data_IF_504796354786
#
_entry.id   IF_504796354786
#
_cell.length_a   1.000
_cell.length_b   1.000
_cell.length_c   1.000
_cell.angle_alpha   90.00
_cell.angle_beta   90.00
_cell.angle_gamma   90.00
#
_symmetry.space_group_name_H-M   'P 1'
#
loop_
_entity.id
_entity.type
_entity.pdbx_description
1 polymer ?
#
# COMPACT_ATOMS: atom_id res chain seq x y z
N UNK A 1 -0.57 17.36 7.19
CA UNK A 1 -0.78 16.92 6.11
C UNK A 1 -0.06 17.45 4.70
N UNK A 2 1.44 16.78 4.60
CA UNK A 2 2.19 17.41 3.54
C UNK A 2 1.66 17.09 2.46
N UNK A 3 1.73 17.86 1.58
CA UNK A 3 0.94 17.51 -0.36
C UNK A 3 2.37 16.43 -0.56
N UNK A 4 1.71 15.54 -1.11
CA UNK A 4 2.76 14.47 -1.83
C UNK A 4 3.33 14.80 -2.99
N UNK A 5 4.71 14.99 -3.21
CA UNK A 5 5.28 15.82 -3.96
C UNK A 5 5.34 15.07 -5.83
N UNK A 6 5.55 13.88 -4.97
CA UNK A 6 5.22 12.92 -6.48
C UNK A 6 4.53 13.40 -7.65
N UNK A 7 5.00 13.14 -8.62
CA UNK A 7 4.37 13.46 -10.27
C UNK A 7 2.99 11.90 -9.79
N UNK A 8 2.17 11.65 -10.96
CA UNK A 8 0.76 11.06 -10.78
C UNK A 8 1.37 9.61 -11.32
N UNK A 9 2.65 9.61 -12.60
CA UNK A 9 3.50 8.39 -12.83
C UNK A 9 4.29 7.88 -11.41
N UNK A 10 4.68 8.91 -11.07
CA UNK A 10 5.98 8.30 -9.86
C UNK A 10 5.05 7.47 -8.58
N UNK A 11 3.87 8.19 -8.36
CA UNK A 11 3.02 7.74 -7.57
C UNK A 11 2.37 6.34 -7.65
N UNK A 12 2.21 6.31 -8.89
CA UNK A 12 1.57 5.14 -9.17
C UNK A 12 2.82 3.86 -9.50
N UNK A 13 3.86 3.99 -9.76
CA UNK A 13 4.99 3.24 -9.73
C UNK A 13 5.26 2.73 -8.21
N UNK A 14 5.66 3.54 -7.21
CA UNK A 14 5.39 3.13 -5.80
C UNK A 14 4.61 2.60 -5.60
N UNK A 15 3.04 2.78 -5.82
CA UNK A 15 2.00 1.95 -5.13
C UNK A 15 1.77 0.40 -5.60
N UNK A 16 2.97 0.19 -6.82
CA UNK A 16 2.71 -0.81 -7.22
C UNK A 16 4.42 -1.64 -6.86
N UNK A 17 5.06 -1.20 -6.80
CA UNK A 17 6.33 -1.72 -6.24
C UNK A 17 6.44 -2.27 -5.23
N UNK A 18 7.11 -3.43 -5.80
CA UNK A 18 7.32 -4.63 -4.81
C UNK A 18 9.03 -5.16 -4.47
N UNK A 19 9.89 -4.91 -3.44
CA UNK A 19 11.14 -4.86 -3.35
C UNK A 19 11.23 -6.68 -3.76
N UNK A 20 12.90 -6.87 -4.31
CA UNK A 20 13.13 -8.35 -4.58
C UNK A 20 13.92 -8.81 -2.98
N UNK A 21 14.40 -8.23 -2.42
CA UNK A 21 15.44 -8.23 -1.17
C UNK A 21 14.91 -7.31 -0.12
N UNK A 22 15.34 -7.79 0.85
CA UNK A 22 15.64 -6.79 2.37
C UNK A 22 16.28 -5.64 1.88
N UNK A 23 17.24 -5.78 1.30
CA UNK A 23 17.96 -4.54 1.23
C UNK A 23 17.56 -3.51 0.52
N UNK A 24 16.76 -3.88 -0.66
CA UNK A 24 15.88 -3.20 -1.27
C UNK A 24 14.78 -2.89 -0.86
N UNK A 25 14.06 -3.52 -0.21
CA UNK A 25 12.80 -3.01 1.12
C UNK A 25 13.17 -1.55 1.98
N UNK A 26 14.41 -1.72 2.21
CA UNK A 26 15.08 -0.82 3.15
C UNK A 26 15.10 0.72 2.11
N UNK A 27 15.75 0.25 0.99
CA UNK A 27 16.80 0.96 0.36
C UNK A 27 15.40 2.18 -0.49
N UNK A 28 14.59 1.45 -0.56
CA UNK A 28 13.39 1.89 -1.87
C UNK A 28 12.64 2.47 -0.50
N UNK A 29 12.10 2.46 0.65
CA UNK A 29 11.72 3.01 1.47
C UNK A 29 12.27 4.59 1.90
N UNK A 30 13.07 4.84 1.94
CA UNK A 30 14.44 5.62 2.24
C UNK A 30 14.25 6.20 0.92
N UNK A 31 14.35 6.07 -0.20
CA UNK A 31 14.30 6.69 -1.48
C UNK A 31 12.57 7.70 -1.52
N UNK A 32 11.71 6.25 -1.42
CA UNK A 32 10.12 7.23 -1.15
C UNK A 32 10.02 8.05 -0.05
N UNK A 33 10.75 7.92 1.02
CA UNK A 33 10.75 9.14 2.04
C UNK A 33 11.11 10.29 1.63
N UNK A 34 12.29 10.13 0.64
CA UNK A 34 13.20 11.52 0.10
C UNK A 34 12.32 11.96 -0.95
N UNK A 35 11.91 11.15 -2.02
CA UNK A 35 11.48 11.31 -3.39
C UNK A 35 9.92 12.37 -2.65
N UNK A 36 9.21 11.63 -1.80
CA UNK A 36 7.42 11.83 -1.46
C UNK A 36 7.19 13.05 -0.56
N UNK A 37 8.33 13.13 0.30
CA UNK A 37 8.22 14.15 1.39
C UNK A 37 9.59 14.59 1.71
N UNK A 38 10.36 14.57 0.96
CA UNK A 38 12.03 15.09 0.91
C UNK A 38 12.23 14.93 2.87
N UNK A 39 12.55 13.83 3.20
CA UNK A 39 12.91 12.80 4.31
C UNK A 39 14.22 12.67 4.58
N UNK A 40 15.27 13.58 5.20
CA UNK A 40 16.53 13.07 5.51
C UNK A 40 16.45 11.74 5.93
N UNK A 41 17.25 11.05 5.91
CA UNK A 41 17.89 9.45 7.36
C UNK A 41 17.46 10.25 8.71
N UNK A 42 18.01 11.25 9.10
CA UNK A 42 17.98 12.18 10.25
C UNK A 42 16.72 12.54 10.77
N UNK A 43 15.85 12.87 9.64
CA UNK A 43 14.72 13.32 10.45
C UNK A 43 13.66 12.16 10.63
N UNK A 44 13.87 10.96 9.59
CA UNK A 44 13.53 10.00 10.01
C UNK A 44 13.44 9.38 11.41
N UNK A 45 15.02 9.54 11.84
CA UNK A 45 15.50 8.56 13.37
C UNK A 45 15.18 9.49 14.32
N UNK A 46 14.78 11.06 13.93
CA UNK A 46 14.27 12.21 14.87
C UNK A 46 12.59 11.73 14.99
N UNK A 47 11.77 11.23 13.75
CA UNK A 47 10.42 10.58 13.73
C UNK A 47 10.25 9.81 14.45
N UNK A 48 11.15 8.49 14.37
CA UNK A 48 11.49 7.26 15.15
C UNK A 48 11.75 7.17 16.75
N UNK A 49 11.97 8.58 16.94
CA UNK A 49 12.38 9.07 18.48
C UNK A 49 14.11 7.85 18.83
N UNK A 50 14.91 7.77 18.07
CA UNK A 50 15.85 7.54 18.02
C UNK A 50 16.76 8.44 18.40
N UNK A 51 17.65 8.35 19.57
CA UNK A 51 18.38 9.29 20.11
C UNK A 51 20.00 9.63 19.51
N UNK A 52 19.98 8.55 18.01
CA UNK A 52 20.99 9.19 17.44
C UNK A 52 20.77 8.69 16.19
N UNK A 53 20.99 9.14 14.96
CA UNK A 53 20.65 9.44 13.81
C UNK A 53 21.48 7.77 13.06
N UNK A 54 23.10 8.16 13.95
CA UNK A 54 23.47 7.09 12.99
C UNK A 54 23.79 5.64 14.17
N UNK A 55 22.97 5.45 14.88
CA UNK A 55 22.14 4.22 15.44
C UNK A 55 21.19 3.43 14.23
N UNK A 56 20.50 4.46 13.94
CA UNK A 56 19.41 4.39 12.76
C UNK A 56 20.16 4.03 11.49
N UNK A 57 21.48 4.09 10.95
CA UNK A 57 21.92 3.75 9.89
C UNK A 57 22.94 3.14 9.74
N UNK A 58 23.43 2.59 11.03
CA UNK A 58 23.98 1.08 11.39
C UNK A 58 22.99 0.30 11.46
N UNK A 59 21.82 0.35 11.93
CA UNK A 59 20.63 -0.82 12.16
C UNK A 59 20.13 -1.15 10.20
N UNK A 60 19.70 -0.05 9.52
CA UNK A 60 19.60 -0.36 8.23
C UNK A 60 20.50 -0.56 7.22
N UNK A 61 21.92 0.05 7.82
CA UNK A 61 23.20 -0.79 6.86
C UNK A 61 23.73 -2.25 7.34
N UNK A 62 23.27 -2.40 8.32
CA UNK A 62 23.22 -4.20 8.88
C UNK A 62 21.97 -4.85 8.69
N UNK A 63 20.76 -4.35 8.17
CA UNK A 63 19.36 -5.33 8.27
C UNK A 63 18.86 -5.19 9.58
N UNK A 64 19.17 -5.03 10.76
CA UNK A 64 19.19 -5.18 12.21
C UNK A 64 17.98 -4.64 12.42
N UNK A 65 17.24 -3.97 11.99
CA UNK A 65 15.92 -3.18 12.59
C UNK A 65 15.19 -3.98 13.50
N UNK A 66 14.90 -3.75 14.54
CA UNK A 66 14.17 -4.46 15.65
C UNK A 66 12.87 -4.82 15.45
N UNK A 67 11.92 -5.90 15.42
CA UNK A 67 11.09 -6.06 14.72
C UNK A 67 9.69 -5.16 15.61
N UNK A 68 9.77 -4.55 16.87
CA UNK A 68 9.56 -3.73 17.40
C UNK A 68 9.52 -2.20 16.61
N UNK A 69 10.49 -1.95 16.03
CA UNK A 69 10.42 -0.68 14.96
C UNK A 69 10.38 -0.86 13.50
N UNK A 70 10.12 -1.69 13.29
CA UNK A 70 9.57 -2.16 11.65
C UNK A 70 8.54 -0.97 10.99
N UNK A 71 7.33 -0.98 12.28
CA UNK A 71 6.29 -0.33 12.02
C UNK A 71 6.25 1.09 12.17
N UNK A 72 6.99 1.87 12.96
CA UNK A 72 7.55 2.99 13.34
C UNK A 72 8.48 3.02 11.73
N UNK A 73 9.21 2.90 11.49
CA UNK A 73 9.61 3.28 10.30
C UNK A 73 9.38 3.36 9.09
N UNK A 74 8.18 1.91 9.10
CA UNK A 74 7.11 2.13 7.87
C UNK A 74 6.49 3.74 7.71
N UNK A 75 6.04 3.86 8.58
CA UNK A 75 4.94 5.05 9.13
C UNK A 75 5.93 6.57 8.99
N UNK A 76 7.01 6.15 9.39
CA UNK A 76 8.06 7.27 9.08
C UNK A 76 8.84 7.43 7.75
N UNK A 77 8.50 6.26 7.01
CA UNK A 77 8.90 6.78 5.55
C UNK A 77 7.58 6.80 4.86
N UNK A 78 6.24 6.55 5.55
CA UNK A 78 4.95 6.99 4.06
C UNK A 78 4.96 5.82 3.66
N UNK A 79 5.42 4.38 3.65
CA UNK A 79 5.69 3.46 2.59
C UNK A 79 5.44 2.13 3.33
N UNK A 80 4.85 1.10 3.02
CA UNK A 80 5.04 -0.17 3.67
C UNK A 80 6.12 -1.59 2.91
N UNK A 81 6.79 -1.12 2.34
CA UNK A 81 7.21 -1.75 1.78
C UNK A 81 8.03 -3.44 2.11
N UNK A 82 8.44 -2.79 3.35
CA UNK A 82 9.10 -4.04 4.27
C UNK A 82 8.07 -5.24 4.52
N UNK A 83 6.47 -4.45 5.05
CA UNK A 83 5.96 -5.39 5.23
C UNK A 83 4.94 -6.12 3.98
N UNK A 84 5.58 -5.72 2.83
CA UNK A 84 5.01 -5.89 1.24
C UNK A 84 5.75 -6.91 1.07
N UNK A 85 7.18 -6.87 1.14
CA UNK A 85 8.41 -8.31 0.88
C UNK A 85 8.03 -9.08 1.75
N UNK A 86 7.95 -8.69 2.97
CA UNK A 86 7.63 -10.62 3.87
C UNK A 86 6.31 -10.75 3.44
N UNK A 87 4.92 -10.49 3.30
CA UNK A 87 4.01 -11.19 2.29
C UNK A 87 4.16 -11.34 1.49
N UNK A 88 5.19 -11.02 0.00
CA UNK A 88 5.36 -11.47 -0.90
C UNK A 88 6.45 -13.03 -0.52
N UNK A 89 7.42 -12.66 0.01
CA UNK A 89 8.00 -13.93 1.08
C UNK A 89 7.12 -15.19 1.25
N UNK A 90 6.50 -14.79 1.68
CA UNK A 90 4.96 -16.22 2.43
C UNK A 90 4.12 -16.14 1.32
N UNK A 91 4.26 -15.80 -0.08
CA UNK A 91 3.25 -15.80 -1.19
C UNK A 91 1.66 -15.22 -0.74
N UNK A 92 1.88 -14.47 0.17
CA UNK A 92 0.45 -13.05 0.54
C UNK A 92 0.77 -12.31 -0.09
N UNK A 93 -0.83 -11.83 -0.49
CA UNK A 93 -0.83 -10.73 -1.64
C UNK A 93 -1.13 -9.62 -0.54
N UNK A 94 -0.84 -8.19 -0.12
CA UNK A 94 -0.94 -7.19 0.66
C UNK A 94 -1.77 -6.17 -0.09
N UNK A 95 -2.91 -6.32 -0.08
CA UNK A 95 -4.20 -4.59 -0.94
C UNK A 95 -4.28 -3.91 -0.08
N UNK A 96 -4.51 -2.93 -0.34
CA UNK A 96 -4.74 -1.68 0.33
C UNK A 96 -6.09 -1.69 0.31
N UNK A 97 -6.37 -1.25 1.64
CA UNK A 97 -8.22 -1.63 2.42
C UNK A 97 -8.19 0.13 2.04
N UNK A 98 -9.61 0.45 1.49
CA UNK A 98 -9.51 1.68 1.32
C UNK A 98 -10.02 1.75 2.70
N UNK A 99 -10.29 2.91 3.03
CA UNK A 99 -11.34 4.01 4.21
C UNK A 99 -12.97 3.75 3.66
N UNK A 100 -13.52 2.89 4.65
CA UNK A 100 -14.92 2.97 4.07
C UNK A 100 -15.93 4.18 4.20
N UNK A 101 -16.43 4.55 3.20
CA UNK A 101 -17.73 5.37 3.15
C UNK A 101 -19.31 4.08 2.59
N UNK A 102 -20.13 5.02 2.98
CA UNK A 102 -21.62 4.39 2.68
C UNK A 102 -21.43 3.95 1.23
N UNK A 103 -21.93 2.48 1.08
CA UNK A 103 -22.08 2.13 -0.64
C UNK A 103 -23.37 2.29 -0.73
N UNK A 104 -23.26 2.81 -2.30
CA UNK A 104 -24.50 3.81 -2.86
C UNK A 104 -24.85 2.24 -4.10
N UNK A 105 -25.66 2.69 -5.02
CA UNK A 105 -26.19 1.93 -5.84
C UNK A 105 -25.27 1.74 -6.96
N UNK A 106 -24.63 2.79 -7.32
CA UNK A 106 -23.02 3.21 -8.02
C UNK A 106 -21.74 2.60 -7.58
N UNK A 107 -21.83 2.26 -6.72
CA UNK A 107 -20.51 1.39 -6.14
C UNK A 107 -21.34 -0.35 -6.56
N UNK A 108 -22.26 -0.54 -6.47
CA UNK A 108 -22.61 -1.83 -6.49
C UNK A 108 -22.39 -1.94 -8.33
N UNK A 109 -22.78 -1.55 -9.15
CA UNK A 109 -22.76 -1.27 -10.36
C UNK A 109 -21.24 -1.11 -10.63
N UNK A 110 -20.10 -0.30 -10.45
CA UNK A 110 -19.08 -0.53 -10.51
C UNK A 110 -18.03 -1.72 -10.03
N UNK A 111 -18.52 -2.40 -8.61
CA UNK A 111 -18.24 -3.92 -8.64
C UNK A 111 -18.77 -4.67 -9.15
N UNK A 112 -20.06 -4.58 -9.92
CA UNK A 112 -20.82 -5.56 -11.01
C UNK A 112 -19.35 -5.55 -12.47
N UNK A 113 -19.81 -4.93 -12.97
CA UNK A 113 -18.95 -4.27 -13.87
C UNK A 113 -17.08 -4.51 -13.80
N UNK A 114 -16.49 -4.71 -12.83
CA UNK A 114 -15.07 -4.75 -12.52
C UNK A 114 -14.96 -6.22 -12.23
N UNK A 115 -15.92 -6.91 -11.92
CA UNK A 115 -15.97 -8.23 -11.56
C UNK A 115 -15.82 -9.07 -13.13
N UNK A 116 -17.15 -8.46 -13.54
CA UNK A 116 -17.21 -9.06 -15.23
C UNK A 116 -16.13 -9.21 -16.05
N UNK A 117 -15.45 -7.58 -15.84
CA UNK A 117 -14.01 -7.27 -16.57
C UNK A 117 -12.79 -8.85 -16.05
N UNK A 118 -12.52 -8.61 -14.89
CA UNK A 118 -11.68 -9.70 -14.65
C UNK A 118 -11.86 -10.94 -14.71
N UNK A 119 -13.34 -11.33 -14.89
CA UNK A 119 -13.72 -12.93 -15.36
C UNK A 119 -13.63 -12.72 -16.53
N UNK A 120 -13.85 -11.51 -18.21
CA UNK A 120 -13.86 -11.43 -19.03
C UNK A 120 -11.79 -11.86 -19.38
N UNK A 121 -11.41 -11.16 -18.70
CA UNK A 121 -9.55 -11.07 -18.70
C UNK A 121 -8.62 -12.32 -18.07
N UNK A 122 -9.28 -13.11 -17.55
CA UNK A 122 -8.97 -14.67 -17.47
C UNK A 122 -9.70 -15.36 -18.68
N UNK A 123 -11.12 -15.26 -19.21
CA UNK A 123 -11.35 -16.09 -20.54
C UNK A 123 -10.00 -15.73 -21.54
N UNK A 124 -10.53 -14.53 -21.87
CA UNK A 124 -8.98 -14.18 -22.62
C UNK A 124 -7.99 -14.73 -22.59
N UNK A 125 -7.15 -14.31 -21.08
CA UNK A 125 -6.30 -15.09 -20.96
C UNK A 125 -5.67 -16.31 -21.41
N UNK A 126 -6.96 -17.20 -20.69
CA UNK A 126 -6.42 -18.71 -21.21
C UNK A 126 -6.96 -19.28 -22.75
N UNK A 127 -7.27 -18.43 -23.58
CA UNK A 127 -7.46 -18.31 -24.52
C UNK A 127 -6.62 -17.89 -25.49
N UNK A 128 -5.60 -17.68 -24.74
CA UNK A 128 -4.32 -16.45 -25.85
C UNK A 128 -4.45 -15.41 -26.39
N UNK A 129 -5.80 -14.95 -25.85
CA UNK A 129 -5.71 -13.43 -26.43
C UNK A 129 -5.56 -12.10 -25.81
N UNK A 130 -5.29 -12.14 -24.40
CA UNK A 130 -4.42 -11.47 -23.44
C UNK A 130 -3.44 -11.55 -22.76
N UNK A 131 -2.58 -10.80 -22.01
CA UNK A 131 -1.40 -11.06 -21.91
C UNK A 131 -1.45 -10.92 -20.24
N UNK A 132 -0.82 -11.48 -19.54
CA UNK A 132 -0.66 -12.03 -17.81
C UNK A 132 -0.82 -10.53 -17.46
N UNK A 133 0.12 -9.53 -17.51
CA UNK A 133 -0.12 -8.16 -16.83
C UNK A 133 -1.36 -7.61 -16.55
N UNK A 134 -2.57 -7.59 -17.73
CA UNK A 134 -3.43 -6.54 -17.99
C UNK A 134 -4.40 -7.77 -17.15
N UNK A 135 -4.61 -9.24 -17.42
CA UNK A 135 -5.39 -9.86 -16.13
C UNK A 135 -5.20 -10.08 -14.74
N UNK A 136 -3.68 -9.74 -14.69
CA UNK A 136 -3.16 -9.42 -13.43
C UNK A 136 -3.78 -7.95 -13.02
N UNK A 137 -3.61 -6.85 -12.96
CA UNK A 137 -4.38 -5.77 -13.55
C UNK A 137 -5.98 -5.73 -13.08
N UNK A 138 -6.49 -6.55 -13.77
CA UNK A 138 -7.77 -6.41 -13.77
C UNK A 138 -8.46 -6.99 -12.63
N UNK A 139 -7.71 -8.69 -11.94
CA UNK A 139 -7.84 -9.12 -11.17
C UNK A 139 -7.58 -8.25 -9.42
N UNK A 140 -6.13 -7.70 -9.66
CA UNK A 140 -6.13 -7.40 -8.46
C UNK A 140 -7.21 -5.71 -8.15
N UNK A 141 -7.74 -5.09 -9.50
CA UNK A 141 -8.43 -4.02 -8.89
C UNK A 141 -9.81 -4.95 -8.56
N UNK A 142 -10.43 -6.19 -9.14
CA UNK A 142 -11.86 -6.62 -8.72
C UNK A 142 -11.36 -7.20 -6.79
N UNK A 143 -10.16 -7.84 -6.71
CA UNK A 143 -10.23 -8.30 -5.14
C UNK A 143 -9.87 -6.74 -4.10
N UNK A 144 -9.71 -5.45 -4.92
CA UNK A 144 -9.30 -4.37 -3.88
C UNK A 144 -10.72 -3.71 -3.51
N UNK A 145 -12.03 -3.86 -4.78
CA UNK A 145 -12.85 -3.62 -4.56
C UNK A 145 -13.50 -4.18 -3.37
N UNK A 146 -13.98 -5.98 -4.09
CA UNK A 146 -13.87 -6.72 -2.54
C UNK A 146 -13.63 -6.71 -1.61
N UNK A 147 -12.55 -6.33 -1.17
CA UNK A 147 -11.51 -5.90 0.03
C UNK A 147 -12.05 -4.65 0.62
N UNK A 148 -12.45 -3.38 0.21
CA UNK A 148 -13.60 -2.42 0.74
C UNK A 148 -14.96 -2.65 1.12
N UNK A 149 -15.45 -3.79 -0.16
CA UNK A 149 -16.75 -3.96 0.37
C UNK A 149 -17.25 -4.53 2.00
N UNK A 150 -15.79 -5.68 1.87
CA UNK A 150 -15.85 -6.43 2.98
C UNK A 150 -15.41 -5.41 4.08
N UNK A 151 -14.99 -4.68 3.58
CA UNK A 151 -14.96 -3.66 5.03
C UNK A 151 -15.60 -2.99 5.55
N UNK A 152 -16.13 -2.57 4.37
CA UNK A 152 -17.97 -1.51 4.76
C UNK A 152 -18.75 -2.76 5.47
N UNK A 153 -18.74 -3.40 5.12
CA UNK A 153 -19.80 -4.75 6.06
C UNK A 153 -19.01 -4.92 7.29
N UNK A 154 -17.62 -5.16 7.77
CA UNK A 154 -17.38 -5.64 8.62
C UNK A 154 -17.81 -3.83 9.92
N UNK A 155 -17.57 -3.25 8.68
CA UNK A 155 -17.80 -1.31 9.81
C UNK A 155 -19.33 -1.26 10.35
N UNK A 156 -19.86 -2.09 9.45
CA UNK A 156 -21.98 -2.05 9.57
C UNK A 156 -22.02 -2.45 11.13
N UNK A 157 -20.92 -3.74 11.85
CA UNK A 157 -21.37 -4.44 12.60
C UNK A 157 -20.76 -3.28 14.25
N UNK A 158 -20.02 -2.26 13.79
CA UNK A 158 -19.37 -0.91 15.09
C UNK A 158 -19.60 0.40 13.59
N UNK A 159 -20.73 0.69 13.81
CA UNK A 159 -20.56 2.30 13.03
C UNK A 159 -19.75 3.42 13.68
N UNK A 160 -18.69 3.52 13.05
CA UNK A 160 -17.55 4.61 13.82
C UNK A 160 -18.66 6.12 13.87
N UNK A 161 -18.81 6.48 14.65
CA UNK A 161 -19.10 8.01 15.20
C UNK A 161 -19.06 8.91 14.10
N UNK A 162 -20.27 9.27 13.12
CA UNK A 162 -20.43 9.93 12.23
C UNK A 162 -20.70 11.44 13.32
N UNK A 163 -19.24 12.06 13.24
CA UNK A 163 -19.05 13.52 13.83
C UNK A 163 -19.63 14.51 13.10
N UNK A 164 -21.12 14.67 12.48
CA UNK A 164 -21.40 15.94 12.08
C UNK A 164 -20.36 17.46 12.35
N UNK A 165 -19.64 17.38 11.21
CA UNK A 165 -19.19 18.76 11.47
C UNK A 165 -19.98 20.02 10.60
N UNK A 166 -21.46 20.36 11.63
CA UNK A 166 -22.20 20.96 10.98
C UNK A 166 -21.65 22.24 10.66
N UNK A 167 -21.72 23.66 10.19
CA UNK A 167 -20.60 24.28 9.59
C UNK A 167 -19.92 25.51 10.37
#
# INVERSE_FOLDING_TARGET
MSRNRLSPNRARFWKRHVPTSLRAAVDDSLAYALEAHNLSVEQIAELMSYGSFWTLYKHLADLNLKLTQVRAFEHACGIDLLSRYFAAGAGRLVIDIPTGRAANAEDMQALQLNINQAVGALLAFYSGKEGADATLAALTTSMTELAWHRENVRKSASPELQLEVTP
#
